data_IF_322756824877
#
_entry.id   IF_322756824877
#
_cell.length_a   1.000
_cell.length_b   1.000
_cell.length_c   1.000
_cell.angle_alpha   90.00
_cell.angle_beta   90.00
_cell.angle_gamma   90.00
#
_symmetry.space_group_name_H-M   'P 1'
#
loop_
_entity.id
_entity.type
_entity.pdbx_description
1 polymer ?
#
# COMPACT_ATOMS: atom_id res chain seq x y z
N UNK A 1 -7.04 -17.56 -11.04
CA UNK A 1 -5.99 -15.83 -10.31
C UNK A 1 -5.43 -16.19 -8.96
N UNK A 2 -4.43 -16.26 -9.33
CA UNK A 2 -3.56 -15.81 -8.04
C UNK A 2 -2.57 -14.16 -8.24
N UNK A 3 -3.22 -13.21 -7.64
CA UNK A 3 -3.04 -12.05 -7.26
C UNK A 3 -1.46 -11.63 -6.56
N UNK A 4 -0.52 -12.54 -6.34
CA UNK A 4 0.76 -12.69 -6.30
C UNK A 4 1.41 -13.41 -7.28
N UNK A 5 1.18 -14.12 -8.45
CA UNK A 5 1.71 -14.49 -9.79
C UNK A 5 2.18 -13.57 -10.95
N UNK A 6 1.47 -11.88 -10.63
CA UNK A 6 1.79 -11.36 -12.16
C UNK A 6 2.34 -10.34 -11.68
N UNK A 7 2.82 -10.01 -10.25
CA UNK A 7 3.98 -9.51 -10.01
C UNK A 7 5.29 -10.33 -10.53
N UNK A 8 6.25 -10.78 -10.54
CA UNK A 8 7.23 -11.50 -11.06
C UNK A 8 7.33 -11.79 -12.19
N UNK A 9 6.41 -11.24 -13.45
CA UNK A 9 6.47 -12.02 -14.95
C UNK A 9 6.36 -10.53 -15.22
N UNK A 10 6.19 -9.24 -15.01
CA UNK A 10 6.29 -8.24 -15.82
C UNK A 10 7.82 -7.09 -15.44
N UNK A 11 8.55 -7.36 -16.60
CA UNK A 11 9.79 -6.10 -15.84
C UNK A 11 9.40 -4.76 -16.09
N UNK A 12 8.07 -4.60 -16.75
CA UNK A 12 7.73 -2.78 -17.23
C UNK A 12 6.99 -2.02 -16.24
N UNK A 13 6.36 -3.19 -15.05
CA UNK A 13 5.50 -2.26 -13.73
C UNK A 13 5.81 -1.14 -13.09
N UNK A 14 5.71 0.34 -13.45
CA UNK A 14 6.32 0.76 -12.31
C UNK A 14 6.47 0.59 -10.84
N UNK A 15 7.92 1.00 -10.05
CA UNK A 15 7.36 0.98 -8.79
C UNK A 15 6.58 1.78 -7.97
N UNK A 16 6.19 2.31 -8.30
CA UNK A 16 5.15 3.62 -7.66
C UNK A 16 3.86 2.48 -7.05
N UNK A 17 2.96 3.08 -6.49
CA UNK A 17 1.52 1.91 -6.10
C UNK A 17 0.81 1.94 -7.39
N UNK A 18 0.10 1.11 -7.68
CA UNK A 18 -1.24 1.51 -8.68
C UNK A 18 -2.46 2.06 -7.84
N UNK A 19 -2.61 2.05 -6.81
CA UNK A 19 -3.72 3.25 -6.36
C UNK A 19 -3.54 4.35 -6.84
N UNK A 20 -2.32 4.93 -6.92
CA UNK A 20 -2.30 6.28 -6.90
C UNK A 20 -1.57 6.48 -8.74
N UNK A 21 -1.23 5.51 -9.63
CA UNK A 21 -0.85 5.36 -10.81
C UNK A 21 -1.65 4.39 -11.14
N UNK A 22 -2.31 4.67 -12.88
CA UNK A 22 -2.38 3.66 -13.70
C UNK A 22 -1.34 3.07 -14.45
N UNK A 23 -1.53 1.82 -14.91
CA UNK A 23 -0.19 0.69 -15.49
C UNK A 23 -1.71 0.04 -16.77
N UNK A 24 -0.70 0.30 -17.75
CA UNK A 24 -1.52 0.02 -19.19
C UNK A 24 -1.67 -1.36 -19.09
N UNK A 25 -1.23 -2.63 -18.62
CA UNK A 25 -1.02 -3.70 -18.52
C UNK A 25 -2.19 -3.97 -18.09
N UNK A 26 -2.45 -3.67 -16.75
CA UNK A 26 -3.55 -3.79 -15.77
C UNK A 26 -4.20 -2.83 -15.32
N UNK A 27 -5.35 -2.75 -16.22
CA UNK A 27 -6.39 -1.42 -15.84
C UNK A 27 -7.53 -2.24 -15.17
N UNK A 28 -7.92 -3.20 -14.80
CA UNK A 28 -8.94 -3.80 -14.03
C UNK A 28 -8.37 -3.76 -12.27
N UNK A 29 -7.02 -4.27 -12.27
CA UNK A 29 -5.97 -3.88 -11.51
C UNK A 29 -6.20 -2.71 -10.78
N UNK A 30 -5.74 -1.55 -11.31
CA UNK A 30 -5.66 0.00 -11.18
C UNK A 30 -7.00 0.45 -10.63
N UNK A 31 -7.89 -0.26 -11.51
CA UNK A 31 -9.63 0.43 -11.09
C UNK A 31 -9.86 -0.14 -9.80
N UNK A 32 -9.79 -1.44 -9.44
CA UNK A 32 -10.06 -2.04 -8.19
C UNK A 32 -9.07 -0.99 -7.14
N UNK A 33 -7.83 -1.20 -7.19
CA UNK A 33 -7.28 -0.32 -6.07
C UNK A 33 -7.84 1.35 -6.23
N UNK A 34 -8.45 2.33 -6.92
CA UNK A 34 -8.84 3.42 -7.00
C UNK A 34 -10.31 2.95 -6.11
N UNK A 35 -10.88 2.38 -6.91
CA UNK A 35 -12.25 2.32 -6.17
C UNK A 35 -11.90 2.10 -4.35
N UNK A 36 -10.93 0.95 -3.99
CA UNK A 36 -10.90 1.01 -2.52
C UNK A 36 -10.46 2.09 -1.61
N UNK A 37 -9.97 3.34 -2.88
CA UNK A 37 -9.42 4.44 -2.03
C UNK A 37 -10.74 5.29 -1.99
N UNK A 38 -11.54 5.31 -2.76
CA UNK A 38 -13.09 6.35 -2.31
C UNK A 38 -13.60 5.23 -1.98
N UNK A 39 -13.63 3.95 -1.61
CA UNK A 39 -14.15 3.63 -0.45
C UNK A 39 -14.17 3.86 0.51
N UNK A 40 -12.57 3.87 1.07
CA UNK A 40 -11.59 3.78 2.46
C UNK A 40 -11.98 5.51 2.76
N UNK A 41 -12.18 6.60 2.16
CA UNK A 41 -12.36 8.00 2.42
C UNK A 41 -14.09 7.95 2.41
N UNK A 42 -14.84 7.55 1.76
CA UNK A 42 -16.45 7.15 2.43
C UNK A 42 -16.49 6.33 3.75
N UNK A 43 -16.27 5.34 4.09
CA UNK A 43 -15.86 4.86 5.43
C UNK A 43 -14.95 5.87 6.30
N UNK A 44 -13.85 6.68 6.27
CA UNK A 44 -13.26 7.48 6.88
C UNK A 44 -14.24 8.36 7.36
N UNK A 45 -15.44 9.40 6.69
CA UNK A 45 -16.06 10.32 6.51
C UNK A 45 -17.43 9.58 7.53
N UNK A 46 -17.53 8.45 7.18
CA UNK A 46 -18.71 7.84 7.69
C UNK A 46 -18.21 7.72 9.74
N UNK A 47 -17.09 6.70 10.13
CA UNK A 47 -16.71 6.59 11.20
C UNK A 47 -16.43 8.49 11.79
N UNK A 48 -16.09 9.17 11.14
CA UNK A 48 -15.78 10.31 11.94
C UNK A 48 -17.20 11.02 12.29
N UNK A 49 -18.50 10.80 11.22
CA UNK A 49 -19.59 11.97 11.99
C UNK A 49 -20.31 10.76 12.78
N UNK A 50 -19.68 9.65 12.97
CA UNK A 50 -20.29 8.51 14.07
C UNK A 50 -19.85 8.87 15.20
N UNK A 51 -18.69 9.80 15.42
CA UNK A 51 -17.89 10.14 16.46
C UNK A 51 -17.20 8.72 16.85
N UNK A 52 -17.46 7.56 16.22
CA UNK A 52 -16.35 7.03 16.57
C UNK A 52 -14.97 7.07 16.63
N UNK A 53 -14.26 6.39 17.77
CA UNK A 53 -12.55 6.94 17.27
C UNK A 53 -11.77 5.72 17.28
N UNK A 54 -12.13 5.83 15.59
CA UNK A 54 -11.66 4.41 14.53
C UNK A 54 -10.74 5.43 13.78
N UNK A 55 -9.18 5.03 13.62
CA UNK A 55 -8.90 5.69 12.65
C UNK A 55 -8.81 4.68 11.30
N UNK A 56 -8.88 5.42 10.31
CA UNK A 56 -9.05 4.47 8.74
C UNK A 56 -7.83 5.20 7.85
N UNK A 57 -7.15 4.42 7.34
CA UNK A 57 -5.92 4.40 6.43
C UNK A 57 -5.72 3.67 5.45
N UNK A 58 -4.96 4.17 4.42
CA UNK A 58 -4.98 3.45 2.91
C UNK A 58 -3.17 3.58 3.02
N UNK A 59 -2.95 2.12 2.91
CA UNK A 59 -1.19 1.86 2.97
C UNK A 59 -0.97 1.08 1.70
N UNK A 60 -0.68 2.03 0.55
CA UNK A 60 -0.64 2.01 -0.78
C UNK A 60 1.03 1.95 -0.82
N UNK A 61 1.53 0.29 -1.11
CA UNK A 61 2.66 0.29 -1.34
C UNK A 61 3.19 -0.01 -3.00
N UNK A 62 4.12 0.11 -3.63
CA UNK A 62 4.88 -0.37 -4.78
C UNK A 62 5.25 -1.68 -4.87
N UNK A 63 6.04 -1.92 -5.51
CA UNK A 63 6.20 -3.37 -5.67
C UNK A 63 7.32 -4.02 -4.13
N UNK A 64 6.71 -4.98 -3.09
CA UNK A 64 7.03 -5.58 -2.23
C UNK A 64 7.15 -6.76 -2.46
N UNK A 65 8.34 -7.12 -1.69
CA UNK A 65 9.34 -8.37 -1.78
C UNK A 65 8.21 -9.36 -0.84
N UNK A 66 7.44 -10.25 -0.95
CA UNK A 66 6.94 -10.95 -0.35
C UNK A 66 7.54 -12.34 -0.39
N UNK A 67 8.54 -12.51 -1.27
CA UNK A 67 8.95 -14.54 -1.22
C UNK A 67 10.29 -14.14 -0.46
N UNK A 68 10.96 -13.26 -0.20
CA UNK A 68 12.16 -12.67 0.48
C UNK A 68 11.53 -12.30 1.77
N UNK A 69 11.14 -12.78 2.82
CA UNK A 69 10.57 -12.44 4.19
C UNK A 69 11.20 -12.06 5.26
N UNK A 70 12.33 -12.83 5.15
CA UNK A 70 13.72 -13.23 6.14
C UNK A 70 14.07 -11.75 6.73
N UNK A 71 14.12 -11.40 8.26
CA UNK A 71 14.80 -10.30 8.70
C UNK A 71 16.08 -10.38 8.33
N UNK A 72 16.83 -9.42 7.37
CA UNK A 72 18.06 -9.05 7.51
C UNK A 72 18.80 -9.72 5.90
N UNK A 73 17.80 -10.14 5.37
CA UNK A 73 17.81 -10.13 3.67
C UNK A 73 17.61 -9.07 3.19
N UNK A 74 18.33 -8.43 2.23
CA UNK A 74 18.16 -7.79 1.29
C UNK A 74 17.07 -8.12 -0.02
N UNK A 75 16.46 -6.98 -0.14
CA UNK A 75 14.78 -7.21 -0.77
C UNK A 75 15.82 -7.19 -2.37
N UNK A 76 14.89 -7.74 -3.06
CA UNK A 76 15.47 -7.67 -4.59
C UNK A 76 15.56 -6.43 -5.35
N UNK A 77 16.24 -5.66 -5.97
CA UNK A 77 16.36 -4.70 -6.61
C UNK A 77 14.86 -4.16 -6.92
N UNK A 78 14.73 -2.69 -6.40
CA UNK A 78 13.59 -2.44 -6.94
C UNK A 78 12.38 -2.31 -6.00
N UNK A 79 12.46 -3.66 -5.68
CA UNK A 79 11.08 -3.85 -4.20
C UNK A 79 11.55 -3.45 -2.71
N UNK A 80 10.63 -3.19 -1.99
CA UNK A 80 10.38 -2.97 -0.67
C UNK A 80 10.62 -4.09 0.20
N UNK A 81 11.19 -4.06 0.76
CA UNK A 81 11.68 -4.96 2.38
C UNK A 81 10.04 -4.99 2.76
N UNK A 82 9.87 -6.28 3.27
CA UNK A 82 8.31 -6.57 4.08
C UNK A 82 8.58 -5.49 5.86
N UNK A 83 10.15 -5.21 6.32
CA UNK A 83 10.33 -4.98 7.40
C UNK A 83 10.12 -3.83 7.20
N UNK A 84 10.34 -2.70 5.76
CA UNK A 84 10.02 -1.92 6.14
C UNK A 84 8.66 -1.28 5.57
N UNK A 85 7.72 -2.36 5.28
CA UNK A 85 6.22 -2.21 5.59
C UNK A 85 6.02 -2.36 7.04
N UNK A 86 6.11 -2.94 7.84
CA UNK A 86 6.38 -3.29 9.35
C UNK A 86 6.65 -2.20 10.02
N UNK A 87 7.23 -1.82 9.88
CA UNK A 87 7.96 -0.37 10.53
C UNK A 87 7.01 0.94 10.04
N UNK A 88 6.38 1.27 9.08
CA UNK A 88 6.23 2.41 8.48
C UNK A 88 4.80 2.10 8.94
N UNK A 89 3.88 0.63 9.06
CA UNK A 89 2.66 0.57 10.31
C UNK A 89 2.66 0.59 11.04
N UNK A 90 4.29 0.29 11.78
CA UNK A 90 4.37 0.37 13.35
C UNK A 90 4.33 1.95 13.39
N UNK A 91 5.24 2.97 12.60
CA UNK A 91 5.05 4.47 12.71
C UNK A 91 3.83 5.08 13.21
N UNK A 92 3.04 4.50 11.93
CA UNK A 92 1.36 5.26 11.64
C UNK A 92 1.01 4.93 12.83
N UNK A 93 0.91 3.57 13.50
CA UNK A 93 0.05 3.15 15.10
C UNK A 93 0.70 4.25 15.99
N UNK A 94 1.94 4.05 15.64
CA UNK A 94 2.09 4.92 16.97
C UNK A 94 2.04 6.55 17.31
N UNK A 95 1.46 6.97 16.52
CA UNK A 95 0.77 8.89 16.21
C UNK A 95 -0.10 8.55 17.19
N UNK A 96 -0.13 10.21 17.71
CA UNK A 96 -1.37 10.17 18.49
C UNK A 96 -2.80 9.59 18.32
N UNK A 97 -3.46 9.76 18.81
CA UNK A 97 -5.34 9.06 18.49
C UNK A 97 -6.01 10.39 17.72
N UNK A 98 -5.85 11.58 17.85
CA UNK A 98 -6.00 12.25 17.08
C UNK A 98 -5.48 13.02 15.64
N UNK A 99 -4.05 12.08 15.43
CA UNK A 99 -3.35 12.27 14.28
C UNK A 99 -3.42 11.14 13.43
N UNK A 100 -4.12 11.35 11.73
CA UNK A 100 -4.11 10.08 11.32
C UNK A 100 -3.67 10.40 10.04
N UNK A 101 -2.75 9.92 9.49
CA UNK A 101 -2.54 9.73 7.82
C UNK A 101 -3.27 8.84 7.32
N UNK A 102 -3.75 9.54 6.14
CA UNK A 102 -4.91 9.62 5.52
C UNK A 102 -4.52 7.80 4.48
N UNK A 103 -3.31 8.57 3.49
CA UNK A 103 -2.90 7.53 2.87
C UNK A 103 -1.35 7.72 2.92
N UNK A 104 -1.08 6.63 2.75
CA UNK A 104 0.79 5.83 3.12
C UNK A 104 1.08 5.74 2.00
N UNK A 105 2.19 6.34 0.63
CA UNK A 105 2.58 6.14 -0.74
C UNK A 105 4.05 5.77 -0.14
N UNK A 106 4.41 4.19 -0.50
CA UNK A 106 6.17 3.83 -0.13
C UNK A 106 6.25 2.88 -1.31
N UNK A 107 7.37 3.82 -1.88
CA UNK A 107 8.23 2.48 -2.90
C UNK A 107 9.43 2.35 -3.23
N UNK A 108 10.40 1.61 -3.43
CA UNK A 108 11.59 1.65 -3.60
C UNK A 108 12.45 2.62 -4.53
N UNK A 109 13.10 3.50 -4.13
CA UNK A 109 13.56 4.69 -5.32
C UNK A 109 14.51 3.73 -6.04
N UNK A 110 15.17 3.01 -6.18
CA UNK A 110 16.32 2.19 -6.75
C UNK A 110 16.00 1.73 -8.27
#
# INVERSE_FOLDING_TARGET
MRCGSCAPRCPSWPRRSSAKHGYADVPSYCASKWGLLGFAESVRDHVRKSGANIRVFNFCPGLVDVENTATGREPRPGFVHVSNMARTLLYALSLDRNVVLEDINIYSRG
#
